data_IF_556295327448
#
_entry.id   IF_556295327448
#
_cell.length_a   1.000
_cell.length_b   1.000
_cell.length_c   1.000
_cell.angle_alpha   90.00
_cell.angle_beta   90.00
_cell.angle_gamma   90.00
#
_symmetry.space_group_name_H-M   'P 1'
#
loop_
_entity.id
_entity.type
_entity.pdbx_description
1 polymer ?
#
# COMPACT_ATOMS: atom_id res chain seq x y z
N UNK A 1 -70.12 27.91 28.66
CA UNK A 1 -69.59 29.24 27.76
C UNK A 1 -68.45 28.19 26.81
N UNK A 2 -68.43 27.92 25.83
CA UNK A 2 -67.59 26.97 25.31
C UNK A 2 -66.78 28.29 24.19
N UNK A 3 -65.70 27.52 24.46
CA UNK A 3 -64.65 28.27 24.05
C UNK A 3 -64.39 29.10 22.22
N UNK A 4 -64.58 29.59 22.19
CA UNK A 4 -65.02 30.47 20.13
C UNK A 4 -63.80 29.37 19.81
N UNK A 5 -64.07 28.63 18.49
CA UNK A 5 -63.05 28.49 17.59
C UNK A 5 -61.66 29.09 17.70
N UNK A 6 -61.73 30.42 17.05
CA UNK A 6 -60.90 31.22 17.05
C UNK A 6 -59.66 31.30 17.85
N UNK A 7 -60.13 31.21 19.35
CA UNK A 7 -59.59 31.64 20.29
C UNK A 7 -58.41 30.05 20.46
N UNK A 8 -58.85 28.51 19.75
CA UNK A 8 -58.12 27.80 19.63
C UNK A 8 -56.53 28.10 18.86
N UNK A 9 -57.06 28.42 17.65
CA UNK A 9 -56.52 28.71 16.58
C UNK A 9 -55.31 29.49 16.99
N UNK A 10 -55.90 30.38 17.63
CA UNK A 10 -54.87 31.71 17.90
C UNK A 10 -53.42 31.48 18.67
N UNK A 11 -54.25 30.80 19.99
CA UNK A 11 -53.31 29.81 21.24
C UNK A 11 -52.24 28.45 20.25
N UNK A 12 -53.05 27.71 19.14
CA UNK A 12 -51.72 26.77 18.92
C UNK A 12 -50.68 27.68 17.52
N UNK A 13 -50.78 28.86 17.22
CA UNK A 13 -50.43 29.71 16.59
C UNK A 13 -48.70 30.44 17.59
N UNK A 14 -49.36 30.91 18.62
CA UNK A 14 -48.64 31.36 19.65
C UNK A 14 -47.40 30.19 20.03
N UNK A 15 -47.97 28.99 20.27
CA UNK A 15 -47.64 27.96 20.58
C UNK A 15 -46.02 27.30 19.70
N UNK A 16 -46.77 27.67 18.20
CA UNK A 16 -45.96 27.32 17.14
C UNK A 16 -44.61 28.27 16.99
N UNK A 17 -45.23 29.32 17.27
CA UNK A 17 -44.20 30.86 17.20
C UNK A 17 -43.14 30.45 18.20
N UNK A 18 -43.47 30.34 19.06
CA UNK A 18 -42.74 30.11 20.72
C UNK A 18 -41.72 28.73 20.42
N UNK A 19 -42.30 27.56 19.92
CA UNK A 19 -41.56 26.96 19.13
C UNK A 19 -40.32 26.94 18.36
N UNK A 20 -40.75 27.95 17.27
CA UNK A 20 -39.73 28.59 16.40
C UNK A 20 -38.59 29.04 16.61
N UNK A 21 -39.37 29.98 17.77
CA UNK A 21 -37.98 31.29 18.50
C UNK A 21 -36.91 30.11 18.94
N UNK A 22 -37.93 29.59 20.02
CA UNK A 22 -36.86 28.13 20.57
C UNK A 22 -35.78 27.27 19.71
N UNK A 23 -36.31 26.48 18.75
CA UNK A 23 -35.70 26.61 17.38
C UNK A 23 -34.58 26.96 17.34
N UNK A 24 -34.70 28.33 16.98
CA UNK A 24 -34.01 29.47 16.48
C UNK A 24 -32.77 29.64 17.13
N UNK A 25 -33.05 29.83 18.46
CA UNK A 25 -32.35 29.89 19.68
C UNK A 25 -31.58 28.73 20.13
N UNK A 26 -32.09 27.61 19.81
CA UNK A 26 -31.66 26.41 20.02
C UNK A 26 -29.69 26.29 18.76
N UNK A 27 -30.67 26.39 17.84
CA UNK A 27 -29.63 26.44 16.22
C UNK A 27 -28.43 27.22 16.13
N UNK A 28 -28.52 28.37 16.80
CA UNK A 28 -27.77 29.74 16.81
C UNK A 28 -26.72 29.28 17.86
N UNK A 29 -27.10 28.35 19.64
CA UNK A 29 -26.55 27.99 20.34
C UNK A 29 -25.81 26.86 20.18
N UNK A 30 -26.11 25.95 19.18
CA UNK A 30 -25.22 25.10 18.35
C UNK A 30 -24.12 25.42 17.67
N UNK A 31 -24.62 26.19 16.70
CA UNK A 31 -23.71 26.87 15.73
C UNK A 31 -22.51 27.78 16.49
N UNK A 32 -22.80 28.22 17.78
CA UNK A 32 -21.70 29.21 18.91
C UNK A 32 -20.94 27.95 19.53
N UNK A 33 -21.28 26.84 19.85
CA UNK A 33 -21.06 25.87 20.09
C UNK A 33 -19.47 25.08 19.46
N UNK A 34 -19.91 24.82 18.41
CA UNK A 34 -18.93 24.31 17.55
C UNK A 34 -18.07 25.35 17.03
N UNK A 35 -18.41 27.17 16.66
CA UNK A 35 -17.32 27.35 16.73
C UNK A 35 -16.42 27.44 17.63
N UNK A 36 -16.78 27.80 19.07
CA UNK A 36 -15.47 27.60 19.65
C UNK A 36 -15.12 26.28 19.99
N UNK A 37 -15.58 25.27 19.77
CA UNK A 37 -14.85 24.21 19.82
C UNK A 37 -14.04 24.20 18.88
N UNK A 38 -14.29 24.61 17.41
CA UNK A 38 -13.10 24.96 16.42
C UNK A 38 -12.46 25.67 16.90
N UNK A 39 -12.28 26.65 17.23
CA UNK A 39 -11.21 27.99 17.83
C UNK A 39 -10.33 27.10 18.98
N UNK A 40 -10.90 26.03 19.67
CA UNK A 40 -10.26 25.76 20.62
C UNK A 40 -9.08 24.33 20.44
N UNK A 41 -10.07 24.06 19.07
CA UNK A 41 -8.85 22.75 18.30
C UNK A 41 -7.82 23.66 17.73
N UNK A 42 -8.22 24.85 16.99
CA UNK A 42 -7.14 25.42 16.47
C UNK A 42 -6.02 26.00 17.49
N UNK A 43 -6.45 26.09 18.39
CA UNK A 43 -5.30 26.90 19.76
C UNK A 43 -4.59 25.79 20.41
N UNK A 44 -4.89 24.58 20.10
CA UNK A 44 -4.85 23.22 20.43
C UNK A 44 -3.81 22.21 19.63
N UNK A 45 -4.19 22.87 18.48
CA UNK A 45 -3.68 22.41 17.41
C UNK A 45 -2.08 22.41 17.55
N UNK A 46 -1.11 21.64 17.15
CA UNK A 46 0.12 21.55 16.69
C UNK A 46 0.41 21.59 15.49
N UNK A 47 1.64 22.66 15.26
CA UNK A 47 1.55 23.21 13.48
C UNK A 47 1.24 21.55 12.63
N UNK A 48 0.45 21.40 11.84
CA UNK A 48 0.31 20.18 10.69
C UNK A 48 1.66 19.71 10.66
N UNK A 49 2.53 19.26 10.68
CA UNK A 49 3.77 18.27 9.86
C UNK A 49 3.47 18.68 8.78
N UNK A 50 4.47 19.10 7.87
CA UNK A 50 4.29 19.01 6.42
C UNK A 50 3.77 17.74 5.96
N UNK A 51 3.09 17.11 4.99
CA UNK A 51 2.63 15.86 4.45
C UNK A 51 3.53 15.26 4.23
N UNK A 52 3.61 14.24 4.95
CA UNK A 52 5.07 12.74 4.84
C UNK A 52 5.14 13.15 3.21
N UNK A 53 6.72 12.92 2.51
CA UNK A 53 6.97 13.03 1.07
C UNK A 53 6.25 11.60 0.68
N UNK A 54 5.65 11.72 -0.63
CA UNK A 54 5.45 10.60 -1.52
C UNK A 54 6.20 9.16 -1.20
N UNK A 55 6.46 7.97 -0.55
CA UNK A 55 6.99 7.14 -0.53
C UNK A 55 7.47 7.22 -1.70
N UNK A 56 8.93 7.39 -1.49
CA UNK A 56 9.82 6.84 -2.82
C UNK A 56 10.27 5.63 -3.56
N UNK A 57 9.60 5.81 -5.13
CA UNK A 57 9.89 4.13 -5.71
C UNK A 57 10.66 3.52 -5.09
N UNK A 58 11.70 3.61 -4.79
CA UNK A 58 12.84 2.75 -3.51
C UNK A 58 11.73 2.02 -2.59
N UNK A 59 11.31 3.06 -1.55
CA UNK A 59 10.66 2.65 -0.81
C UNK A 59 9.28 1.88 -0.78
N UNK A 60 8.83 1.93 -1.95
CA UNK A 60 7.97 0.80 -2.31
C UNK A 60 8.39 -0.38 -2.54
N UNK A 61 9.22 -0.12 -3.57
CA UNK A 61 10.07 -1.43 -3.95
C UNK A 61 10.93 -2.54 -2.98
N UNK A 62 11.23 -1.52 -1.63
CA UNK A 62 11.83 -2.34 -0.68
C UNK A 62 10.47 -2.76 0.42
N UNK A 63 9.11 -2.21 0.04
CA UNK A 63 7.96 -2.65 0.82
C UNK A 63 7.71 -4.18 0.30
N UNK A 64 7.87 -3.98 -1.08
CA UNK A 64 7.53 -5.30 -1.74
C UNK A 64 8.53 -6.59 -1.63
N UNK A 65 9.51 -6.47 -1.55
CA UNK A 65 10.65 -7.45 -1.41
C UNK A 65 10.56 -7.34 0.04
N UNK A 66 10.55 -6.69 1.34
CA UNK A 66 9.78 -7.50 2.54
C UNK A 66 8.80 -8.69 1.91
N UNK A 67 7.64 -8.02 1.82
CA UNK A 67 6.25 -8.82 1.91
C UNK A 67 6.86 -10.05 0.94
N UNK A 68 7.82 -9.68 -0.20
CA UNK A 68 7.75 -11.38 -0.76
C UNK A 68 8.80 -12.04 0.12
N UNK A 69 10.25 -11.85 0.89
CA UNK A 69 10.58 -12.79 1.49
C UNK A 69 9.66 -13.18 2.22
N UNK A 70 8.59 -12.62 3.01
CA UNK A 70 7.82 -13.16 4.15
C UNK A 70 7.08 -14.14 3.39
N UNK A 71 6.84 -14.07 2.43
CA UNK A 71 5.57 -15.22 1.51
C UNK A 71 6.69 -16.52 1.09
N UNK A 72 8.14 -16.02 0.95
CA UNK A 72 8.81 -16.86 0.62
C UNK A 72 9.11 -18.21 1.86
N UNK A 73 9.46 -17.66 2.81
CA UNK A 73 9.85 -18.13 4.03
C UNK A 73 8.67 -19.19 4.60
N UNK A 74 7.16 -18.46 4.64
CA UNK A 74 5.77 -19.13 5.15
C UNK A 74 6.24 -20.85 4.05
N UNK A 75 6.33 -20.31 2.83
CA UNK A 75 6.26 -21.85 1.82
C UNK A 75 7.68 -22.48 2.31
N UNK A 76 8.25 -21.81 3.11
CA UNK A 76 9.32 -22.59 3.31
C UNK A 76 10.69 -23.00 2.02
N UNK A 77 10.16 -21.78 1.67
CA UNK A 77 11.39 -21.66 0.60
C UNK A 77 12.62 -21.48 1.08
N UNK A 78 12.70 -20.25 1.98
CA UNK A 78 13.43 -19.73 2.08
C UNK A 78 13.76 -19.64 3.64
N UNK A 79 14.74 -20.01 4.33
CA UNK A 79 14.85 -19.43 5.61
C UNK A 79 15.73 -18.21 6.07
N UNK A 80 15.39 -17.28 7.14
CA UNK A 80 15.82 -15.62 6.98
C UNK A 80 16.74 -16.07 8.47
N UNK A 81 17.75 -15.63 8.40
CA UNK A 81 18.44 -15.86 9.82
C UNK A 81 18.97 -14.16 9.88
N UNK A 82 18.25 -13.94 10.84
CA UNK A 82 19.05 -12.39 11.67
C UNK A 82 20.06 -12.23 12.74
N UNK A 83 20.98 -11.78 11.91
CA UNK A 83 22.28 -11.38 12.97
C UNK A 83 22.13 -10.67 13.69
N UNK A 84 23.40 -10.51 14.85
CA UNK A 84 23.36 -9.52 16.25
C UNK A 84 23.33 -8.16 15.80
N UNK A 85 24.07 -8.11 14.49
CA UNK A 85 24.77 -6.82 14.08
C UNK A 85 22.98 -6.08 12.91
N UNK A 86 22.84 -7.04 12.80
CA UNK A 86 21.56 -6.16 11.72
C UNK A 86 22.19 -7.31 10.13
N UNK A 87 22.71 -8.00 10.45
CA UNK A 87 23.11 -8.55 9.07
C UNK A 87 21.99 -9.71 8.55
N UNK A 88 21.65 -10.01 7.51
CA UNK A 88 20.85 -11.03 6.89
C UNK A 88 21.35 -12.17 6.50
N UNK A 89 21.02 -13.03 6.57
CA UNK A 89 21.12 -14.28 5.96
C UNK A 89 20.11 -15.12 5.02
N UNK A 90 20.12 -15.47 3.60
CA UNK A 90 19.25 -16.37 3.57
C UNK A 90 19.64 -17.43 3.45
N UNK A 91 18.87 -18.73 3.45
CA UNK A 91 19.23 -19.88 3.06
C UNK A 91 18.05 -20.94 2.32
N UNK A 92 18.11 -20.97 1.37
CA UNK A 92 17.39 -21.97 0.28
C UNK A 92 17.51 -23.12 0.36
N UNK A 93 16.30 -23.66 0.48
CA UNK A 93 15.20 -24.90 1.10
C UNK A 93 15.12 -25.30 -0.13
N UNK A 94 15.65 -27.23 -0.79
CA UNK A 94 15.78 -27.88 -1.51
C UNK A 94 13.99 -28.13 -1.76
N UNK A 95 13.78 -28.05 -2.48
CA UNK A 95 11.80 -28.60 -2.79
C UNK A 95 11.68 -29.76 -3.54
N UNK A 96 12.00 -30.76 -3.25
CA UNK A 96 11.77 -32.16 -3.95
C UNK A 96 10.46 -32.44 -4.64
N UNK A 97 10.34 -31.83 -6.01
CA UNK A 97 9.23 -31.92 -7.03
C UNK A 97 9.06 -33.03 -7.05
N UNK A 98 8.71 -33.95 -6.80
CA UNK A 98 8.50 -35.04 -7.38
C UNK A 98 7.91 -35.31 -8.71
N UNK A 99 9.04 -35.18 -9.86
CA UNK A 99 8.45 -35.31 -11.07
C UNK A 99 7.54 -36.68 -11.12
N UNK A 100 6.75 -36.60 -11.34
CA UNK A 100 6.33 -38.42 -12.00
C UNK A 100 7.66 -39.06 -12.92
N UNK A 101 8.33 -39.28 -12.32
CA UNK A 101 9.32 -40.46 -12.81
C UNK A 101 8.63 -41.20 -13.98
N UNK A 102 8.19 -40.79 -15.46
CA UNK A 102 8.24 -42.48 -16.54
C UNK A 102 9.52 -43.29 -16.46
N UNK A 103 9.29 -44.30 -16.08
CA UNK A 103 10.53 -45.12 -15.78
C UNK A 103 11.19 -45.48 -17.15
N UNK A 104 12.67 -45.83 -16.73
CA UNK A 104 13.47 -46.47 -17.48
C UNK A 104 14.83 -45.96 -18.33
N UNK A 105 15.54 -45.39 -17.08
CA UNK A 105 17.23 -46.12 -18.01
C UNK A 105 18.22 -45.43 -16.64
N UNK A 106 19.08 -46.63 -16.25
CA UNK A 106 20.25 -46.43 -15.56
C UNK A 106 21.44 -45.71 -16.49
N UNK A 107 21.67 -44.65 -16.18
CA UNK A 107 23.19 -44.11 -16.37
C UNK A 107 23.89 -43.63 -15.34
N UNK A 108 24.72 -43.76 -14.65
CA UNK A 108 26.03 -43.99 -13.93
C UNK A 108 26.89 -43.23 -14.82
N UNK A 109 27.37 -41.67 -14.43
CA UNK A 109 28.36 -40.77 -14.73
C UNK A 109 28.38 -39.68 -13.77
N UNK A 110 29.45 -39.95 -13.39
CA UNK A 110 30.47 -39.44 -12.14
C UNK A 110 30.63 -38.01 -12.86
N UNK A 111 31.31 -37.05 -12.05
CA UNK A 111 32.29 -36.08 -12.17
C UNK A 111 32.02 -35.27 -10.85
N UNK A 112 32.00 -35.05 -10.26
CA UNK A 112 33.52 -34.60 -9.21
C UNK A 112 34.59 -33.40 -9.69
N UNK A 113 34.54 -32.09 -8.78
CA UNK A 113 35.79 -31.52 -8.56
C UNK A 113 35.90 -30.00 -8.46
N UNK A 114 35.83 -29.41 -7.21
CA UNK A 114 36.50 -28.12 -7.30
C UNK A 114 37.69 -27.61 -7.61
N UNK A 115 37.93 -26.61 -7.40
CA UNK A 115 39.20 -25.98 -7.29
C UNK A 115 39.21 -24.94 -8.39
N UNK A 116 39.83 -23.44 -7.94
CA UNK A 116 40.39 -22.55 -7.73
C UNK A 116 41.26 -22.09 -9.29
N UNK A 117 41.41 -20.64 -9.14
CA UNK A 117 42.29 -19.96 -9.12
C UNK A 117 43.38 -19.60 -10.69
N UNK A 118 43.59 -18.55 -11.08
CA UNK A 118 44.04 -17.85 -11.86
C UNK A 118 44.84 -18.19 -13.19
N UNK A 119 45.04 -17.39 -14.45
CA UNK A 119 45.51 -18.05 -15.70
C UNK A 119 45.01 -16.46 -16.76
N UNK A 120 45.52 -15.47 -16.73
CA UNK A 120 45.35 -14.30 -17.86
C UNK A 120 45.43 -14.83 -19.23
N UNK A 121 44.46 -14.73 -20.10
CA UNK A 121 45.27 -14.00 -21.18
C UNK A 121 43.52 -13.41 -21.95
N UNK A 122 43.02 -12.49 -22.86
CA UNK A 122 42.23 -12.01 -23.30
C UNK A 122 42.31 -12.44 -24.93
N UNK A 123 41.33 -12.81 -25.62
CA UNK A 123 39.99 -11.53 -26.42
C UNK A 123 38.85 -11.21 -26.22
N UNK A 124 38.69 -9.85 -26.00
CA UNK A 124 37.56 -9.50 -26.02
C UNK A 124 36.01 -10.19 -26.89
N UNK A 125 35.43 -10.50 -26.32
CA UNK A 125 34.38 -10.78 -26.76
C UNK A 125 32.66 -10.14 -26.74
N UNK A 126 32.48 -9.01 -27.11
CA UNK A 126 31.68 -7.80 -27.47
C UNK A 126 30.29 -7.86 -26.41
N UNK A 127 29.51 -7.62 -25.81
CA UNK A 127 28.29 -7.95 -24.93
C UNK A 127 27.09 -8.36 -26.44
N UNK A 128 26.26 -9.15 -26.15
CA UNK A 128 25.16 -8.95 -27.29
C UNK A 128 24.08 -8.23 -27.14
N UNK A 129 23.96 -7.25 -28.55
CA UNK A 129 22.98 -6.05 -28.74
C UNK A 129 21.57 -6.99 -28.44
N UNK A 130 20.55 -5.92 -28.21
CA UNK A 130 19.83 -6.31 -27.58
C UNK A 130 18.76 -6.27 -29.33
N UNK A 131 17.35 -7.17 -29.20
CA UNK A 131 16.75 -6.95 -30.61
C UNK A 131 16.26 -5.23 -30.95
N UNK A 132 16.23 -4.72 -32.34
CA UNK A 132 15.18 -3.73 -32.23
C UNK A 132 13.86 -4.01 -32.19
N UNK A 133 13.15 -2.47 -31.78
CA UNK A 133 12.29 -2.44 -32.40
C UNK A 133 11.65 -2.51 -33.53
N UNK A 134 10.57 -3.33 -33.58
CA UNK A 134 9.51 -3.51 -35.26
C UNK A 134 9.33 -2.46 -35.72
N UNK A 135 9.41 -1.72 -36.72
CA UNK A 135 9.40 -0.09 -37.67
C UNK A 135 8.19 -0.33 -37.54
N UNK A 136 7.01 0.60 -37.53
CA UNK A 136 5.81 1.13 -37.55
C UNK A 136 5.18 1.14 -39.25
N UNK A 137 4.02 0.81 -39.38
CA UNK A 137 3.78 1.13 -41.17
C UNK A 137 3.50 2.45 -41.32
N UNK A 138 4.35 2.39 -42.40
CA UNK A 138 3.99 4.02 -42.84
C UNK A 138 2.19 4.54 -43.16
N UNK A 139 2.16 5.93 -42.61
CA UNK A 139 0.73 6.05 -43.08
C UNK A 139 0.73 6.53 -44.67
N UNK A 140 -0.70 6.39 -45.28
CA UNK A 140 -1.18 6.74 -46.57
C UNK A 140 -0.88 7.82 -47.05
N UNK A 141 -0.39 8.30 -48.33
CA UNK A 141 -0.32 9.14 -49.00
C UNK A 141 -1.84 10.23 -48.71
N UNK A 142 -1.83 11.84 -48.91
CA UNK A 142 -3.01 12.52 -48.97
C UNK A 142 -3.83 11.87 -50.67
#
# INVERSE_FOLDING_TARGET
MSPHPPQLTEKLQDAENDSMAKIAELEKQLSQARRELEALREQLSPPRPPSPPAPQPQDCYRLALERRLVELEEKGLVQILRGPDGDVAIEIVPVVIETPAAPGVPGEATAAATAAASGTDAPASAPSRPPAPAALPAPPPP
#
